data_IF_223629737797
#
_entry.id   IF_223629737797
#
_cell.length_a   1.000
_cell.length_b   1.000
_cell.length_c   1.000
_cell.angle_alpha   90.00
_cell.angle_beta   90.00
_cell.angle_gamma   90.00
#
_symmetry.space_group_name_H-M   'P 1'
#
loop_
_entity.id
_entity.type
_entity.pdbx_description
1 polymer ?
#
# COMPACT_ATOMS: atom_id res chain seq x y z
N UNK A 1 23.82 32.42 10.39
CA UNK A 1 22.74 31.41 10.19
C UNK A 1 23.39 31.07 8.71
N UNK A 2 23.99 29.71 8.61
CA UNK A 2 24.54 28.95 7.05
C UNK A 2 23.74 28.37 6.86
N UNK A 3 22.79 29.02 5.81
CA UNK A 3 21.99 27.94 5.16
C UNK A 3 22.53 26.48 4.71
N UNK A 4 22.00 25.48 5.03
CA UNK A 4 22.63 24.17 4.64
C UNK A 4 21.73 24.64 3.34
N UNK A 5 22.34 24.18 2.55
CA UNK A 5 21.73 23.74 0.99
C UNK A 5 21.84 22.07 1.38
N UNK A 6 20.63 21.77 0.87
CA UNK A 6 20.52 19.83 0.80
C UNK A 6 20.61 20.14 -0.90
N UNK A 7 21.81 20.06 -1.10
CA UNK A 7 21.95 19.27 -2.48
C UNK A 7 21.65 18.29 -2.72
N UNK A 8 21.21 18.28 -3.58
CA UNK A 8 19.78 17.01 -4.14
C UNK A 8 21.10 15.86 -5.00
N UNK A 9 21.83 15.58 -4.80
CA UNK A 9 23.05 14.23 -4.87
C UNK A 9 22.91 13.13 -4.22
N UNK A 10 21.65 12.76 -4.25
CA UNK A 10 20.88 11.51 -3.96
C UNK A 10 21.64 10.65 -5.32
N UNK A 11 22.65 10.23 -5.17
CA UNK A 11 23.87 9.48 -5.91
C UNK A 11 23.21 8.04 -5.22
N UNK A 12 22.08 7.65 -5.15
CA UNK A 12 21.97 6.07 -5.20
C UNK A 12 22.71 5.24 -5.02
N UNK A 13 23.51 5.09 -4.13
CA UNK A 13 24.07 3.69 -4.25
C UNK A 13 23.81 2.41 -4.63
N UNK A 14 23.83 2.18 -6.11
CA UNK A 14 22.75 1.33 -6.81
C UNK A 14 22.49 0.04 -6.29
N UNK A 15 23.20 -0.33 -5.11
CA UNK A 15 22.21 -1.73 -4.52
C UNK A 15 21.12 -1.59 -4.54
N UNK A 16 20.18 -2.47 -5.38
CA UNK A 16 18.36 -2.30 -5.39
C UNK A 16 18.69 -2.91 -3.59
N UNK A 17 17.34 -1.99 -2.99
CA UNK A 17 16.69 -3.22 -2.24
C UNK A 17 16.63 -4.72 -2.00
N UNK A 18 17.12 -5.41 -1.34
CA UNK A 18 16.87 -6.63 -1.83
C UNK A 18 16.30 -7.16 -0.55
N UNK A 19 14.69 -6.44 -0.30
CA UNK A 19 14.48 -7.65 0.36
C UNK A 19 13.72 -8.54 -0.62
N UNK A 20 13.75 -9.81 -0.30
CA UNK A 20 13.24 -10.37 -1.59
C UNK A 20 11.73 -10.92 -1.22
N UNK A 21 10.75 -10.29 -2.14
CA UNK A 21 9.20 -10.13 -2.11
C UNK A 21 8.71 -11.65 -3.22
N UNK A 22 8.10 -12.43 -2.30
CA UNK A 22 7.79 -13.94 -2.95
C UNK A 22 6.40 -13.67 -4.13
N UNK A 23 6.59 -14.31 -5.27
CA UNK A 23 5.06 -14.32 -5.88
C UNK A 23 5.12 -15.56 -6.28
N UNK A 24 3.59 -16.07 -5.89
CA UNK A 24 3.61 -17.54 -5.75
C UNK A 24 3.85 -17.87 -7.34
N UNK A 25 4.54 -18.78 -8.24
CA UNK A 25 4.48 -18.76 -9.62
C UNK A 25 3.36 -19.83 -10.24
N UNK A 26 2.70 -20.63 -9.23
CA UNK A 26 2.14 -21.14 -9.39
C UNK A 26 0.46 -20.50 -9.42
N UNK A 27 0.70 -19.55 -9.08
CA UNK A 27 -0.70 -18.47 -8.65
C UNK A 27 -1.06 -18.70 -7.22
N UNK A 28 -2.31 -18.17 -6.84
CA UNK A 28 -3.25 -18.08 -5.73
C UNK A 28 -4.99 -18.09 -6.47
N UNK A 29 -5.63 -18.88 -5.39
CA UNK A 29 -6.55 -18.93 -5.13
C UNK A 29 -7.65 -18.91 -4.22
N UNK A 30 -8.93 -18.80 -4.12
CA UNK A 30 -10.04 -18.62 -3.15
C UNK A 30 -10.46 -19.49 -2.60
N UNK A 31 -10.23 -20.23 -1.46
CA UNK A 31 -10.45 -21.55 -0.57
C UNK A 31 -11.90 -21.26 0.41
N UNK A 32 -12.77 -21.65 0.51
CA UNK A 32 -14.00 -21.10 1.40
C UNK A 32 -14.85 -22.24 2.77
N UNK A 33 -13.83 -23.46 2.48
CA UNK A 33 -13.88 -24.90 3.22
C UNK A 33 -12.21 -24.73 4.14
N UNK A 34 -12.15 -23.56 4.41
CA UNK A 34 -10.34 -23.59 5.25
C UNK A 34 -10.84 -22.64 7.17
N UNK A 35 -10.39 -23.51 7.52
CA UNK A 35 -10.66 -22.56 8.89
C UNK A 35 -9.28 -22.15 9.40
N UNK A 36 -9.62 -20.85 10.07
CA UNK A 36 -8.32 -19.93 11.14
C UNK A 36 -8.14 -21.08 12.12
N UNK A 37 -6.74 -21.22 12.06
CA UNK A 37 -5.69 -22.39 13.01
C UNK A 37 -5.23 -20.57 14.18
N UNK A 38 -5.44 -21.46 15.47
CA UNK A 38 -5.54 -20.46 16.57
C UNK A 38 -3.66 -20.05 16.35
N UNK A 39 -2.83 -19.83 15.44
CA UNK A 39 -1.62 -19.45 15.74
C UNK A 39 -1.65 -18.72 14.05
N UNK A 40 -1.02 -17.19 14.18
CA UNK A 40 -1.03 -15.98 13.40
C UNK A 40 0.32 -16.09 12.67
N UNK A 41 0.98 -16.25 11.88
CA UNK A 41 2.00 -16.42 11.36
C UNK A 41 2.32 -15.07 11.19
N UNK A 42 3.29 -13.98 11.24
CA UNK A 42 4.57 -12.81 10.50
C UNK A 42 5.45 -13.88 9.34
N UNK A 43 5.08 -13.43 8.37
CA UNK A 43 6.65 -12.91 7.36
C UNK A 43 7.29 -12.04 7.56
N UNK A 44 8.54 -12.54 7.61
CA UNK A 44 9.56 -11.38 7.88
C UNK A 44 10.47 -11.91 6.42
N UNK A 45 11.03 -10.85 5.38
CA UNK A 45 11.51 -11.24 4.27
C UNK A 45 13.06 -11.44 4.76
N UNK A 46 13.35 -12.21 3.61
CA UNK A 46 14.50 -13.43 4.35
C UNK A 46 16.10 -12.09 3.91
N UNK A 47 17.22 -12.67 5.02
CA UNK A 47 18.23 -11.87 5.20
C UNK A 47 19.42 -12.26 4.68
N UNK A 48 19.94 -12.34 3.63
CA UNK A 48 21.06 -13.21 3.46
C UNK A 48 22.18 -13.85 4.01
N UNK A 49 21.55 -14.33 5.16
CA UNK A 49 22.34 -15.04 6.21
C UNK A 49 21.69 -16.35 6.99
N UNK A 50 20.37 -16.75 6.73
CA UNK A 50 18.98 -17.60 7.43
C UNK A 50 17.89 -17.35 7.37
N UNK A 51 17.03 -17.78 6.59
CA UNK A 51 15.63 -18.09 6.78
C UNK A 51 14.72 -18.54 7.86
N UNK A 52 14.47 -18.34 8.96
CA UNK A 52 13.44 -18.39 9.99
C UNK A 52 12.06 -18.40 9.55
N UNK A 53 10.93 -18.72 9.49
CA UNK A 53 9.78 -18.36 9.78
C UNK A 53 9.42 -17.69 11.35
N UNK A 54 9.87 -16.22 11.75
CA UNK A 54 8.94 -16.28 13.07
C UNK A 54 7.21 -16.47 13.64
N UNK A 55 7.09 -17.53 14.13
CA UNK A 55 5.96 -17.45 14.89
C UNK A 55 5.82 -16.69 15.82
N UNK A 56 4.76 -15.68 15.63
CA UNK A 56 4.75 -14.32 17.18
C UNK A 56 3.64 -14.72 17.56
N UNK A 57 3.37 -15.85 18.32
CA UNK A 57 2.32 -15.92 19.11
C UNK A 57 1.61 -14.44 20.10
N UNK A 58 0.23 -13.80 18.71
CA UNK A 58 -0.38 -13.12 19.33
C UNK A 58 -1.64 -13.89 20.33
N UNK A 59 -2.33 -13.25 20.97
CA UNK A 59 -3.02 -13.64 21.97
C UNK A 59 -4.49 -13.48 20.86
N UNK A 60 -5.66 -14.69 20.76
CA UNK A 60 -6.84 -14.47 19.96
C UNK A 60 -7.49 -13.12 19.88
N UNK A 61 -7.62 -12.64 21.35
CA UNK A 61 -8.49 -11.55 21.33
C UNK A 61 -8.61 -10.51 20.98
N UNK A 62 -7.92 -10.37 19.81
CA UNK A 62 -8.14 -8.59 19.00
C UNK A 62 -8.54 -8.78 17.85
N UNK A 63 -9.02 -9.95 17.24
CA UNK A 63 -9.37 -10.20 16.21
C UNK A 63 -10.95 -11.05 15.62
N UNK A 64 -12.15 -10.23 15.53
CA UNK A 64 -13.82 -11.26 15.36
C UNK A 64 -13.13 -12.09 14.53
N UNK A 65 -13.53 -13.50 14.74
CA UNK A 65 -13.37 -15.06 14.14
C UNK A 65 -13.64 -14.61 12.82
N UNK A 66 -12.28 -14.66 12.49
CA UNK A 66 -12.23 -14.00 10.32
C UNK A 66 -13.08 -15.63 10.33
N UNK A 67 -14.14 -15.04 9.04
CA UNK A 67 -15.00 -15.99 8.95
C UNK A 67 -14.16 -16.33 7.11
N UNK A 68 -13.63 -17.18 6.13
CA UNK A 68 -13.68 -16.71 4.81
C UNK A 68 -14.77 -16.31 3.97
N UNK A 69 -14.09 -15.75 2.71
CA UNK A 69 -12.97 -16.43 1.54
C UNK A 69 -11.78 -16.53 2.27
N UNK A 70 -11.13 -17.49 2.25
CA UNK A 70 -9.63 -17.49 2.17
C UNK A 70 -8.56 -17.36 0.80
N UNK A 71 -7.70 -16.56 0.63
CA UNK A 71 -6.65 -16.33 -0.36
C UNK A 71 -5.39 -17.07 0.15
N UNK A 72 -5.15 -17.91 -0.73
CA UNK A 72 -3.97 -18.63 -0.35
C UNK A 72 -2.63 -18.56 -1.29
N UNK A 73 -1.99 -19.27 -1.25
CA UNK A 73 -1.19 -19.54 -2.55
C UNK A 73 -0.92 -21.35 -2.97
N UNK A 74 -1.09 -21.02 -4.17
CA UNK A 74 -1.13 -22.61 -4.29
C UNK A 74 -0.24 -23.66 -3.95
N UNK A 75 0.88 -23.53 -4.06
CA UNK A 75 2.22 -24.12 -3.64
C UNK A 75 2.74 -24.12 -2.06
N UNK A 76 3.00 -24.95 -1.69
CA UNK A 76 3.27 -25.30 -0.52
C UNK A 76 4.98 -24.51 -0.32
N UNK A 77 4.66 -23.98 1.02
CA UNK A 77 6.42 -23.09 0.90
C UNK A 77 7.05 -24.24 1.22
N UNK A 78 6.80 -25.39 1.51
CA UNK A 78 8.10 -26.91 1.75
C UNK A 78 9.20 -26.97 0.64
N UNK A 79 8.77 -26.45 -0.68
CA UNK A 79 9.40 -26.43 -1.68
C UNK A 79 9.85 -25.39 -2.09
N UNK A 80 11.13 -24.75 -1.48
CA UNK A 80 11.24 -23.01 -1.74
C UNK A 80 12.66 -23.76 -3.11
N UNK A 81 12.53 -22.96 -4.03
CA UNK A 81 12.79 -21.96 -4.83
C UNK A 81 12.32 -21.78 -6.44
N UNK A 82 11.99 -22.45 -6.88
CA UNK A 82 11.54 -22.61 -7.90
C UNK A 82 10.42 -21.76 -8.51
N UNK A 83 9.50 -21.69 -7.35
CA UNK A 83 7.92 -21.76 -7.39
C UNK A 83 7.42 -20.35 -7.44
N UNK A 84 8.77 -19.14 -6.83
CA UNK A 84 8.28 -18.48 -6.56
C UNK A 84 9.24 -17.21 -7.31
N UNK A 85 8.52 -15.90 -7.83
CA UNK A 85 9.41 -14.82 -8.32
C UNK A 85 9.93 -13.70 -7.04
N UNK A 86 11.12 -13.32 -7.35
CA UNK A 86 11.40 -12.41 -5.97
C UNK A 86 11.55 -10.82 -6.99
N UNK A 87 10.86 -9.74 -6.34
CA UNK A 87 10.63 -9.07 -6.68
C UNK A 87 11.04 -7.48 -5.60
N UNK A 88 11.15 -6.30 -6.15
CA UNK A 88 11.33 -5.00 -5.10
C UNK A 88 9.69 -4.02 -5.47
N UNK A 89 9.02 -4.51 -4.45
CA UNK A 89 7.46 -3.59 -4.61
C UNK A 89 8.07 -2.18 -4.68
N UNK A 90 9.06 -1.57 -4.15
CA UNK A 90 9.58 -0.47 -4.10
C UNK A 90 9.85 -0.19 -5.75
N UNK A 91 10.47 -0.93 -6.61
CA UNK A 91 10.47 -0.42 -8.20
C UNK A 91 9.34 -0.36 -8.64
N UNK A 92 8.16 -0.33 -8.20
CA UNK A 92 6.90 -0.80 -8.86
C UNK A 92 6.01 0.59 -8.82
N UNK A 93 6.20 1.57 -10.06
CA UNK A 93 5.25 3.02 -10.30
C UNK A 93 4.12 2.70 -9.78
N UNK A 94 3.87 3.86 -8.67
CA UNK A 94 2.64 4.13 -8.55
C UNK A 94 1.25 3.05 -8.01
N UNK A 95 2.29 2.01 -6.99
CA UNK A 95 1.83 1.10 -6.39
C UNK A 95 0.66 0.82 -5.65
N UNK A 96 0.48 1.73 -4.75
CA UNK A 96 -0.42 2.12 -3.56
C UNK A 96 -1.19 2.97 -4.76
N UNK A 97 -1.51 3.57 -6.10
CA UNK A 97 -2.29 4.20 -6.94
C UNK A 97 -3.23 3.06 -7.61
N UNK A 98 -1.94 1.77 -8.03
CA UNK A 98 -2.83 0.46 -8.64
C UNK A 98 -4.00 0.06 -7.49
N UNK A 99 -3.18 -0.13 -6.11
CA UNK A 99 -4.48 -0.62 -5.21
C UNK A 99 -5.41 0.17 -4.82
N UNK A 100 -5.36 1.35 -4.85
CA UNK A 100 -6.40 2.67 -4.58
C UNK A 100 -7.53 2.34 -5.69
N UNK A 101 -6.98 2.59 -6.80
CA UNK A 101 -8.06 2.34 -7.92
C UNK A 101 -8.61 0.42 -8.18
N UNK A 102 -8.19 -0.54 -7.44
CA UNK A 102 -8.58 -1.56 -7.46
C UNK A 102 -10.18 -1.90 -7.22
N UNK A 103 -11.63 -2.29 -7.94
CA UNK A 103 -12.49 -2.70 -7.67
C UNK A 103 -12.25 -4.06 -6.30
N UNK A 104 -12.79 -3.42 -4.81
CA UNK A 104 -12.55 -4.12 -3.81
C UNK A 104 -13.88 -5.28 -4.02
N UNK A 105 -13.25 -6.48 -4.98
CA UNK A 105 -14.13 -7.24 -5.33
C UNK A 105 -13.13 -8.86 -5.34
N UNK A 106 -13.61 -10.08 -5.05
CA UNK A 106 -12.64 -11.26 -5.01
C UNK A 106 -12.23 -11.16 -6.46
N UNK A 107 -12.36 -10.62 -7.38
CA UNK A 107 -11.18 -11.42 -8.60
C UNK A 107 -10.83 -10.39 -9.15
N UNK A 108 -10.96 -9.02 -9.33
CA UNK A 108 -9.45 -8.14 -9.31
C UNK A 108 -8.49 -8.59 -7.89
N UNK A 109 -8.90 -8.72 -6.67
CA UNK A 109 -8.20 -9.21 -5.72
C UNK A 109 -7.17 -9.92 -5.86
N UNK A 110 -7.65 -11.24 -6.32
CA UNK A 110 -6.67 -12.52 -6.83
C UNK A 110 -6.01 -12.05 -8.08
N UNK A 111 -6.30 -11.81 -9.44
CA UNK A 111 -5.17 -10.43 -9.96
C UNK A 111 -4.24 -9.65 -9.50
N UNK A 112 -4.27 -8.95 -8.51
CA UNK A 112 -3.52 -7.94 -8.00
C UNK A 112 -2.40 -8.99 -7.39
N UNK A 113 -3.12 -9.92 -6.20
CA UNK A 113 -2.39 -10.38 -5.41
C UNK A 113 -1.65 -11.59 -6.33
N UNK A 114 -1.52 -12.36 -7.38
CA UNK A 114 -0.99 -13.11 -8.14
C UNK A 114 -0.60 -11.81 -9.00
N UNK A 115 0.45 -10.92 -8.76
CA UNK A 115 1.06 -9.92 -9.73
C UNK A 115 1.74 -8.89 -8.65
N UNK A 116 1.24 -9.12 -7.61
CA UNK A 116 2.67 -8.17 -6.53
C UNK A 116 2.21 -9.26 -4.69
N UNK A 117 1.97 -10.48 -4.72
CA UNK A 117 1.73 -11.06 -3.96
C UNK A 117 0.46 -10.66 -2.58
N UNK A 118 0.78 -11.48 -1.48
CA UNK A 118 -0.18 -11.08 -0.15
C UNK A 118 0.48 -9.81 0.46
N UNK A 119 -0.81 -8.76 1.01
CA UNK A 119 -0.08 -7.41 1.37
C UNK A 119 0.17 -8.01 2.88
N UNK A 120 0.55 -8.94 3.04
CA UNK A 120 1.25 -9.69 4.73
C UNK A 120 0.84 -8.75 6.17
N UNK A 121 -0.10 -7.86 6.15
CA UNK A 121 -0.74 -7.63 6.99
C UNK A 121 -0.92 -8.33 8.52
N UNK A 122 -1.13 -9.43 8.22
CA UNK A 122 -2.26 -10.34 9.25
C UNK A 122 -2.06 -12.02 8.29
N UNK A 123 -1.29 -12.64 7.58
CA UNK A 123 -1.23 -13.87 7.54
C UNK A 123 -1.85 -15.04 8.50
N UNK A 124 -2.87 -15.92 8.53
CA UNK A 124 -3.72 -16.94 9.12
C UNK A 124 -2.85 -18.14 8.47
N UNK A 125 -2.07 -18.74 9.52
CA UNK A 125 -2.62 -20.46 9.23
C UNK A 125 -3.92 -21.11 9.50
N UNK A 126 -4.18 -21.53 7.71
CA UNK A 126 -5.24 -22.33 7.60
C UNK A 126 -5.26 -24.01 7.47
N UNK A 127 -6.51 -24.50 8.01
CA UNK A 127 -6.44 -25.85 7.92
C UNK A 127 -7.82 -26.38 7.20
N UNK A 128 -7.74 -27.27 6.44
CA UNK A 128 -8.85 -28.01 5.83
C UNK A 128 -10.20 -28.30 7.05
N UNK A 129 -11.42 -27.71 6.57
CA UNK A 129 -12.10 -28.61 7.46
C UNK A 129 -12.26 -30.56 7.51
N UNK A 130 -12.14 -30.84 8.51
CA UNK A 130 -12.78 -32.26 8.67
C UNK A 130 -11.05 -33.05 8.23
N UNK A 131 -10.29 -32.81 7.99
CA UNK A 131 -8.62 -33.08 7.47
C UNK A 131 -8.06 -33.60 8.53
N UNK A 132 -7.44 -34.79 8.96
CA UNK A 132 -6.36 -35.18 9.66
C UNK A 132 -5.02 -34.69 9.61
N UNK A 133 -4.64 -34.38 8.28
CA UNK A 133 -3.30 -33.77 8.05
C UNK A 133 -3.07 -32.55 7.89
N UNK A 134 -1.90 -32.61 7.94
CA UNK A 134 -0.74 -31.58 8.28
C UNK A 134 -0.62 -30.66 7.54
N UNK A 135 -1.77 -29.88 6.46
CA UNK A 135 -1.76 -29.30 5.32
C UNK A 135 -1.83 -27.81 5.65
N UNK A 136 -1.42 -27.28 6.45
CA UNK A 136 -0.99 -26.33 6.84
C UNK A 136 -0.99 -25.13 5.75
N UNK A 137 -2.14 -24.39 5.13
CA UNK A 137 -2.06 -23.44 4.58
C UNK A 137 -1.65 -21.85 5.18
N UNK A 138 -1.10 -21.04 4.49
CA UNK A 138 -1.13 -19.53 4.65
C UNK A 138 -1.90 -18.66 3.97
N UNK A 139 -2.73 -17.66 4.09
CA UNK A 139 -3.62 -17.16 3.29
C UNK A 139 -4.19 -15.82 4.42
N UNK A 140 -4.66 -14.94 3.34
CA UNK A 140 -5.13 -14.02 3.85
C UNK A 140 -6.77 -13.89 4.04
N UNK A 141 -7.96 -13.18 4.45
CA UNK A 141 -9.17 -13.23 4.33
C UNK A 141 -9.76 -12.17 3.09
N UNK A 142 -10.96 -12.65 2.63
CA UNK A 142 -10.83 -11.10 1.58
C UNK A 142 -11.25 -10.27 2.36
N UNK A 143 -12.19 -10.16 3.45
CA UNK A 143 -12.60 -8.75 4.67
C UNK A 143 -11.17 -8.36 4.39
N UNK A 144 -10.14 -8.75 5.35
CA UNK A 144 -8.79 -8.20 5.42
C UNK A 144 -8.30 -7.02 3.84
N UNK A 145 -8.48 -7.83 3.06
CA UNK A 145 -7.97 -7.27 1.59
C UNK A 145 -9.01 -6.47 1.85
N UNK A 146 -10.77 -6.56 1.39
CA UNK A 146 -10.97 -5.78 1.75
C UNK A 146 -11.12 -3.65 2.63
N UNK A 147 -10.71 -4.21 3.83
CA UNK A 147 -10.47 -2.87 4.46
C UNK A 147 -9.00 -2.22 4.13
N UNK A 148 -8.08 -3.53 3.54
CA UNK A 148 -6.98 -2.77 2.75
C UNK A 148 -7.06 -1.67 1.49
N UNK A 149 -7.68 -2.80 1.16
CA UNK A 149 -8.74 -1.84 -0.15
C UNK A 149 -9.28 -0.42 0.03
N UNK A 150 -10.43 -0.17 0.65
CA UNK A 150 -11.10 0.95 1.40
C UNK A 150 -9.74 1.95 1.97
N UNK A 151 -9.05 1.49 3.00
CA UNK A 151 -8.17 2.36 3.22
C UNK A 151 -7.01 2.83 2.61
N UNK A 152 -6.37 2.53 1.43
CA UNK A 152 -5.28 2.62 0.90
C UNK A 152 -6.18 3.50 -0.23
N UNK A 153 -7.24 3.51 -0.73
CA UNK A 153 -8.28 4.11 -1.90
C UNK A 153 -8.92 5.59 -0.96
N UNK A 154 -8.94 5.22 -0.14
CA UNK A 154 -9.27 6.67 1.12
C UNK A 154 -8.32 7.67 1.14
N UNK A 155 -6.83 6.95 1.62
CA UNK A 155 -5.90 7.70 1.84
C UNK A 155 -5.22 8.58 0.24
N UNK A 156 -5.34 8.23 -0.64
CA UNK A 156 -4.81 8.45 -1.89
C UNK A 156 -6.11 9.50 -2.45
N UNK A 157 -6.96 9.51 -2.30
CA UNK A 157 -8.32 10.16 -2.27
C UNK A 157 -8.20 11.51 -1.79
N UNK A 158 -8.19 11.26 -0.64
CA UNK A 158 -7.75 12.47 0.19
C UNK A 158 -6.57 13.12 0.00
N UNK A 159 -5.31 12.69 0.15
CA UNK A 159 -4.02 13.15 -0.76
C UNK A 159 -4.42 13.64 -1.53
N UNK A 160 -4.90 12.90 -2.81
CA UNK A 160 -5.52 13.77 -4.23
C UNK A 160 -6.04 15.48 -4.19
N UNK A 161 -6.89 15.17 -3.25
CA UNK A 161 -7.88 16.56 -2.92
C UNK A 161 -7.21 17.51 -2.17
N UNK A 162 -6.47 17.90 -0.88
CA UNK A 162 -5.47 18.03 -0.44
C UNK A 162 -4.59 18.78 -0.64
N UNK A 163 -4.32 18.47 -2.40
CA UNK A 163 -3.13 19.03 -2.96
C UNK A 163 -3.98 19.83 -4.27
N UNK A 164 -5.30 19.66 -4.20
CA UNK A 164 -5.86 20.49 -5.40
C UNK A 164 -6.10 22.07 -4.56
N UNK A 165 -6.96 22.66 -5.68
CA UNK A 165 -7.03 24.00 -4.51
C UNK A 165 -8.23 23.99 -4.03
N UNK A 166 -8.48 24.87 -2.92
CA UNK A 166 -8.88 24.39 -1.72
C UNK A 166 -10.33 24.18 -1.82
N UNK A 167 -10.93 25.36 -2.84
CA UNK A 167 -12.32 25.86 -3.42
C UNK A 167 -12.61 24.63 -4.03
N UNK A 168 -12.17 23.72 -5.06
CA UNK A 168 -12.30 23.30 -5.89
C UNK A 168 -12.46 21.78 -5.24
N UNK A 169 -11.74 21.60 -3.99
CA UNK A 169 -11.75 20.35 -3.41
C UNK A 169 -12.97 20.18 -1.92
N UNK A 170 -12.98 21.44 -1.47
CA UNK A 170 -14.21 21.67 -0.30
C UNK A 170 -15.18 20.71 0.17
N UNK A 171 -16.17 20.33 -1.35
CA UNK A 171 -16.91 19.78 -0.87
C UNK A 171 -17.06 18.08 -0.67
N UNK A 172 -15.92 18.14 -1.50
CA UNK A 172 -15.35 16.93 -1.27
C UNK A 172 -15.13 16.06 -0.07
N UNK A 173 -14.08 16.89 0.38
CA UNK A 173 -13.12 16.72 1.38
C UNK A 173 -14.56 16.61 2.82
N UNK A 174 -15.37 17.52 2.59
CA UNK A 174 -16.34 17.46 4.16
C UNK A 174 -16.97 16.41 3.64
N UNK A 175 -17.61 15.64 3.08
CA UNK A 175 -17.81 14.62 2.67
C UNK A 175 -17.05 13.28 3.60
N UNK A 176 -15.55 13.09 2.76
CA UNK A 176 -15.16 12.67 3.69
C UNK A 176 -14.39 12.32 5.01
N UNK A 177 -14.66 13.52 5.56
CA UNK A 177 -14.32 14.02 6.62
C UNK A 177 -15.35 13.67 7.81
N UNK A 178 -16.57 14.18 7.13
CA UNK A 178 -17.95 13.46 7.90
C UNK A 178 -18.36 12.28 7.88
N UNK A 179 -17.89 11.44 7.08
CA UNK A 179 -18.72 10.16 6.49
C UNK A 179 -17.52 9.18 7.59
N UNK A 180 -16.19 10.02 8.04
CA UNK A 180 -15.70 9.54 8.93
C UNK A 180 -16.19 9.73 10.40
N UNK A 181 -16.93 10.37 10.28
CA UNK A 181 -17.53 10.98 11.65
C UNK A 181 -18.60 10.11 12.19
N UNK A 182 -19.30 9.30 11.18
CA UNK A 182 -20.74 9.34 11.51
C UNK A 182 -21.04 7.89 11.50
N UNK A 183 -20.64 6.76 10.33
CA UNK A 183 -20.58 5.85 9.83
C UNK A 183 -19.83 4.56 10.19
N UNK A 184 -18.90 5.09 10.91
CA UNK A 184 -18.34 4.19 11.69
C UNK A 184 -18.06 3.78 13.61
N UNK A 185 -19.20 2.84 13.48
CA UNK A 185 -19.14 2.62 15.21
C UNK A 185 -17.97 1.56 15.36
N UNK A 186 -16.31 2.05 15.26
CA UNK A 186 -15.25 1.74 15.65
C UNK A 186 -15.30 1.75 17.33
N UNK A 187 -15.10 0.70 17.96
CA UNK A 187 -15.48 0.55 19.32
C UNK A 187 -14.05 1.85 20.00
N UNK A 188 -14.70 2.44 20.77
CA UNK A 188 -14.27 3.45 21.55
C UNK A 188 -12.51 3.63 22.09
N UNK A 189 -11.83 2.22 21.80
CA UNK A 189 -10.61 2.07 21.79
C UNK A 189 -9.67 2.29 20.55
N UNK A 190 -10.79 3.10 19.38
CA UNK A 190 -9.50 3.41 18.27
C UNK A 190 -9.03 4.60 18.22
N UNK A 191 -7.81 4.90 18.05
CA UNK A 191 -7.04 6.23 18.08
C UNK A 191 -7.28 7.78 17.13
N UNK A 192 -8.26 6.68 16.26
CA UNK A 192 -8.55 8.13 14.94
C UNK A 192 -9.60 8.87 15.22
N UNK A 193 -10.32 8.58 16.76
CA UNK A 193 -11.59 9.28 16.47
C UNK A 193 -11.07 10.52 17.72
N UNK A 194 -10.42 9.80 18.51
CA UNK A 194 -9.49 11.09 19.54
C UNK A 194 -8.76 11.90 18.93
N UNK A 195 -7.81 11.69 17.77
CA UNK A 195 -7.06 12.35 17.10
C UNK A 195 -8.21 13.37 15.74
N UNK A 196 -9.48 13.64 15.98
CA UNK A 196 -10.44 14.30 14.86
C UNK A 196 -10.23 15.51 16.28
N UNK A 197 -10.50 15.07 17.09
CA UNK A 197 -11.64 15.73 18.37
C UNK A 197 -10.28 16.27 19.42
N UNK A 198 -9.22 15.44 19.28
CA UNK A 198 -8.15 16.36 19.37
C UNK A 198 -7.40 17.60 18.98
N UNK A 199 -7.41 17.55 17.47
CA UNK A 199 -6.96 18.40 16.43
C UNK A 199 -7.81 19.47 16.25
N UNK A 200 -9.24 19.82 16.47
CA UNK A 200 -10.09 20.57 15.94
C UNK A 200 -9.90 22.20 16.72
N UNK A 201 -9.20 21.84 18.05
CA UNK A 201 -8.73 22.52 18.79
C UNK A 201 -7.47 23.62 18.53
N UNK A 202 -6.73 22.52 17.71
CA UNK A 202 -5.16 23.16 17.52
C UNK A 202 -5.16 24.01 16.02
N UNK A 203 -6.00 23.72 15.70
CA UNK A 203 -5.81 24.53 14.30
C UNK A 203 -6.07 26.45 14.95
N UNK A 204 -5.09 26.96 13.67
CA UNK A 204 -4.52 28.19 13.78
C UNK A 204 -6.37 29.02 13.86
N UNK A 205 -6.69 29.98 14.60
CA UNK A 205 -7.93 30.90 14.31
C UNK A 205 -7.31 31.65 13.44
N UNK A 206 -9.07 31.81 12.41
CA UNK A 206 -9.08 32.04 11.21
C UNK A 206 -8.31 31.58 10.18
N UNK A 207 -8.44 30.61 10.47
CA UNK A 207 -8.31 29.85 8.91
C UNK A 207 -9.69 29.71 8.20
N UNK A 208 -9.56 29.81 6.85
CA UNK A 208 -10.83 29.78 5.80
C UNK A 208 -10.93 28.50 5.98
N UNK A 209 -12.53 28.28 6.14
CA UNK A 209 -13.04 26.80 5.82
C UNK A 209 -11.94 25.62 5.07
N UNK A 210 -11.76 26.03 4.15
CA UNK A 210 -11.65 25.70 3.14
C UNK A 210 -9.52 24.85 3.23
N UNK A 211 -8.67 26.12 3.57
CA UNK A 211 -7.74 25.88 4.39
C UNK A 211 -7.18 24.33 5.77
N UNK A 212 -8.89 25.31 6.55
CA UNK A 212 -8.58 24.15 7.62
C UNK A 212 -8.84 23.01 7.14
N UNK A 213 -9.78 22.29 6.21
CA UNK A 213 -10.24 21.48 5.49
C UNK A 213 -8.99 20.67 4.79
N UNK A 214 -7.89 21.32 4.06
CA UNK A 214 -7.27 20.78 4.02
C UNK A 214 -5.53 20.65 4.61
N UNK A 215 -6.17 21.22 5.61
CA UNK A 215 -4.52 21.19 7.16
C UNK A 215 -5.12 20.00 8.03
N UNK A 216 -6.42 19.70 8.10
CA UNK A 216 -7.45 18.73 8.79
C UNK A 216 -6.66 17.41 7.89
N UNK A 217 -6.73 17.78 6.37
CA UNK A 217 -6.58 15.83 5.36
C UNK A 217 -5.44 15.52 5.56
N UNK A 218 -4.34 16.86 5.70
CA UNK A 218 -2.95 16.64 5.44
C UNK A 218 -2.40 15.89 7.44
N UNK A 219 -3.29 16.30 8.21
CA UNK A 219 -2.93 15.86 9.42
C UNK A 219 -3.50 14.58 9.54
N UNK A 220 -4.73 14.05 9.02
CA UNK A 220 -5.34 12.52 8.94
C UNK A 220 -4.50 11.64 8.13
N UNK A 221 -3.96 12.28 7.02
CA UNK A 221 -3.53 11.46 6.63
C UNK A 221 -2.00 11.14 7.19
N UNK A 222 -1.04 12.25 7.93
CA UNK A 222 -0.18 11.67 8.46
C UNK A 222 -0.21 10.83 9.86
N UNK A 223 -1.38 10.87 10.12
CA UNK A 223 -1.58 10.15 11.63
C UNK A 223 -2.30 8.35 10.93
N UNK A 224 -2.72 8.35 9.66
CA UNK A 224 -2.78 7.33 9.17
C UNK A 224 -1.54 6.22 8.13
N UNK A 225 -0.58 6.87 8.06
CA UNK A 225 0.87 6.68 7.55
C UNK A 225 1.52 6.19 8.69
N UNK A 226 1.61 7.33 9.73
CA UNK A 226 2.06 7.07 10.95
C UNK A 226 1.74 5.42 11.65
N UNK A 227 0.51 5.15 11.89
CA UNK A 227 0.08 4.00 12.40
C UNK A 227 0.24 2.77 11.45
N UNK A 228 0.07 2.78 10.12
CA UNK A 228 0.02 1.54 9.19
C UNK A 228 1.65 1.49 9.33
N UNK A 229 2.51 2.53 8.61
CA UNK A 229 4.31 2.73 9.13
C UNK A 229 4.69 2.07 9.84
N UNK A 230 4.49 2.31 11.03
CA UNK A 230 4.91 1.52 12.63
C UNK A 230 4.53 0.46 12.65
N UNK A 231 3.83 -0.36 12.26
CA UNK A 231 3.47 -1.24 12.22
C UNK A 231 3.93 -2.32 11.04
N UNK A 232 3.97 -1.78 9.39
CA UNK A 232 4.74 -2.47 8.73
C UNK A 232 5.73 -2.13 7.96
N UNK A 233 6.90 -1.54 8.67
CA UNK A 233 7.91 -1.19 8.38
C UNK A 233 8.98 -1.34 9.69
N UNK A 234 10.53 -1.64 9.49
CA UNK A 234 11.25 -1.49 10.28
C UNK A 234 12.07 -0.10 9.96
N UNK A 235 13.18 0.85 10.93
CA UNK A 235 14.16 1.68 10.88
C UNK A 235 15.19 0.80 10.26
N UNK A 236 15.97 0.92 8.75
CA UNK A 236 16.90 0.03 8.75
C UNK A 236 18.35 1.38 8.30
N UNK A 237 19.59 1.08 9.09
CA UNK A 237 20.61 1.75 9.51
C UNK A 237 21.93 1.10 8.72
N UNK A 238 22.53 1.88 7.37
CA UNK A 238 23.51 1.28 7.04
C UNK A 238 24.95 2.22 7.38
N UNK A 239 25.51 1.39 7.95
CA UNK A 239 26.96 1.80 8.47
C UNK A 239 27.81 1.65 7.95
N UNK A 240 28.05 3.12 6.32
CA UNK A 240 28.78 3.60 5.58
C UNK A 240 29.06 5.31 5.57
N UNK A 241 29.95 5.63 5.56
CA UNK A 241 30.15 7.34 5.52
C UNK A 241 29.14 8.00 4.41
N UNK A 242 28.11 8.49 5.12
CA UNK A 242 27.60 9.50 4.52
C UNK A 242 26.15 8.50 3.72
N UNK A 243 25.91 7.31 4.97
CA UNK A 243 24.34 6.25 4.63
C UNK A 243 23.71 7.44 5.42
N UNK A 244 22.28 7.00 4.93
CA UNK A 244 20.86 7.12 5.92
C UNK A 244 20.55 6.75 6.66
N UNK A 245 19.39 6.55 7.12
CA UNK A 245 18.54 5.91 8.21
C UNK A 245 17.48 6.13 7.46
N UNK A 246 16.77 4.79 7.26
CA UNK A 246 15.34 4.33 6.17
C UNK A 246 14.80 3.82 6.54
N UNK A 247 13.22 3.84 6.35
CA UNK A 247 12.13 3.26 6.32
C UNK A 247 11.82 1.85 5.66
N UNK A 248 11.59 0.84 5.96
CA UNK A 248 12.01 -0.61 5.42
C UNK A 248 11.04 -1.25 5.55
N UNK A 249 9.97 -1.94 4.33
CA UNK A 249 8.98 -2.51 4.49
C UNK A 249 9.28 -3.71 4.77
N UNK A 250 7.85 -4.31 5.56
CA UNK A 250 8.24 -5.70 6.03
C UNK A 250 7.22 -6.27 5.35
N UNK A 251 6.53 -5.91 4.70
CA UNK A 251 5.22 -6.59 3.79
C UNK A 251 4.82 -5.87 3.08
N UNK A 252 4.09 -6.14 1.76
CA UNK A 252 3.79 -5.51 0.56
C UNK A 252 2.88 -4.13 0.90
N UNK A 253 2.21 -4.54 2.02
CA UNK A 253 1.15 -3.48 2.44
C UNK A 253 2.03 -1.99 2.92
N UNK A 254 2.90 -2.48 4.13
CA UNK A 254 3.89 -1.52 4.14
C UNK A 254 4.53 -0.48 2.74
N UNK A 255 5.31 -1.32 1.97
CA UNK A 255 5.36 -0.91 0.68
C UNK A 255 4.55 0.14 0.10
N UNK A 256 3.41 -0.49 0.27
CA UNK A 256 2.55 0.83 -0.43
C UNK A 256 1.94 1.76 -0.01
N UNK A 257 1.85 1.88 1.87
CA UNK A 257 2.19 2.75 2.74
C UNK A 257 3.69 3.72 2.17
N UNK A 258 4.61 3.61 2.36
CA UNK A 258 5.66 3.43 2.27
C UNK A 258 5.88 4.79 0.76
N UNK A 259 5.24 4.23 -0.63
CA UNK A 259 5.11 4.83 -1.71
C UNK A 259 4.09 5.97 -1.49
N UNK A 260 2.97 5.68 -0.83
CA UNK A 260 1.82 7.32 -0.62
C UNK A 260 2.89 8.02 0.55
N UNK A 261 3.72 7.63 1.36
CA UNK A 261 4.26 8.53 2.50
C UNK A 261 5.54 9.33 1.47
N UNK A 262 5.88 8.97 0.79
CA UNK A 262 6.68 9.37 0.13
C UNK A 262 6.98 10.17 -1.16
N UNK A 263 5.38 10.03 -1.83
CA UNK A 263 4.12 10.89 -2.22
C UNK A 263 4.02 12.06 -2.05
N UNK A 264 3.07 11.91 -0.65
CA UNK A 264 2.89 12.77 0.38
C UNK A 264 4.19 14.11 0.49
N UNK A 265 5.20 13.73 1.14
CA UNK A 265 6.46 14.29 1.38
C UNK A 265 7.11 15.19 0.20
N UNK A 266 6.52 14.83 -1.05
CA UNK A 266 7.30 15.53 -2.50
C UNK A 266 8.41 14.91 -2.38
N UNK A 267 9.12 13.38 -1.88
CA UNK A 267 10.25 12.89 -2.21
C UNK A 267 9.86 11.44 -3.63
N UNK A 268 8.93 11.79 -3.59
CA UNK A 268 8.78 11.03 -5.19
C UNK A 268 7.95 11.71 -6.36
N UNK A 269 8.13 11.96 -7.36
CA UNK A 269 7.46 12.18 -8.18
C UNK A 269 6.12 11.62 -8.34
N UNK A 270 4.78 11.93 -8.60
CA UNK A 270 3.42 10.94 -8.55
C UNK A 270 3.41 10.82 -9.71
N UNK A 271 3.20 9.05 -9.42
CA UNK A 271 2.90 8.26 -11.17
C UNK A 271 1.79 9.00 -11.44
N UNK A 272 2.14 8.55 -13.09
CA UNK A 272 0.74 9.31 -14.60
C UNK A 272 0.82 7.81 -14.73
N UNK A 273 -0.83 7.75 -15.36
CA UNK A 273 -1.12 7.09 -16.45
C UNK A 273 -0.77 7.53 -17.62
N UNK A 274 -0.16 6.28 -17.91
CA UNK A 274 0.19 6.58 -19.78
C UNK A 274 -1.12 6.60 -20.75
N UNK A 275 -1.03 7.68 -21.66
CA UNK A 275 -2.42 7.86 -22.12
C UNK A 275 -2.47 6.58 -23.24
N UNK A 276 -1.82 6.03 -23.69
CA UNK A 276 -1.68 5.21 -24.69
C UNK A 276 -1.92 3.74 -23.87
N UNK A 277 -1.54 3.35 -22.89
CA UNK A 277 -1.81 1.62 -22.26
C UNK A 277 -2.25 1.61 -20.87
N UNK A 278 -2.47 2.95 -20.18
CA UNK A 278 -3.05 3.11 -18.95
C UNK A 278 -2.29 2.61 -17.83
N UNK A 279 -1.14 2.18 -17.72
CA UNK A 279 -0.08 1.80 -16.78
C UNK A 279 0.45 2.73 -15.98
N UNK A 280 0.34 3.08 -14.84
CA UNK A 280 1.31 3.60 -13.85
C UNK A 280 2.76 3.81 -14.48
N UNK A 281 3.19 4.98 -14.26
CA UNK A 281 4.71 5.19 -14.56
C UNK A 281 5.11 6.55 -13.84
N UNK A 282 6.71 6.55 -13.35
CA UNK A 282 7.00 7.72 -13.14
C UNK A 282 7.67 8.46 -14.27
N UNK A 283 7.00 10.40 -14.53
CA UNK A 283 7.82 10.81 -14.89
C UNK A 283 9.18 11.54 -15.06
N UNK A 284 9.65 11.72 -15.94
CA UNK A 284 10.91 12.20 -16.16
C UNK A 284 10.98 13.77 -15.92
N UNK A 285 9.73 14.54 -16.68
CA UNK A 285 9.17 15.90 -16.87
C UNK A 285 7.85 15.72 -16.86
N UNK A 286 7.68 17.00 -16.64
CA UNK A 286 6.35 17.30 -15.84
C UNK A 286 5.26 17.33 -17.01
N UNK A 287 5.98 17.15 -18.66
CA UNK A 287 5.27 17.56 -19.70
C UNK A 287 4.59 15.99 -20.05
N UNK A 288 5.44 14.57 -19.48
CA UNK A 288 5.70 13.07 -20.02
C UNK A 288 4.29 12.61 -19.64
N UNK A 289 3.52 12.58 -20.69
CA UNK A 289 2.33 11.51 -20.98
C UNK A 289 2.08 10.10 -21.59
N UNK A 290 3.23 9.45 -21.85
CA UNK A 290 3.50 8.36 -21.93
C UNK A 290 4.68 7.38 -21.74
N UNK A 291 4.59 6.66 -21.10
CA UNK A 291 5.32 5.82 -20.18
C UNK A 291 6.32 5.24 -21.23
N UNK A 292 6.64 5.13 -22.14
CA UNK A 292 7.50 4.54 -23.26
C UNK A 292 7.52 5.14 -24.86
N UNK A 293 8.55 5.31 -25.62
CA UNK A 293 8.40 5.37 -26.72
C UNK A 293 7.63 4.92 -28.04
N UNK A 294 7.40 3.55 -27.23
CA UNK A 294 6.24 3.00 -28.49
C UNK A 294 4.88 3.35 -27.91
N UNK A 295 4.49 3.63 -26.58
CA UNK A 295 3.11 4.35 -26.28
C UNK A 295 3.20 5.64 -26.99
N UNK A 296 4.10 6.37 -26.76
CA UNK A 296 4.15 7.81 -27.43
C UNK A 296 3.87 7.52 -29.31
N UNK A 297 3.91 6.72 -29.79
CA UNK A 297 3.86 6.11 -31.28
C UNK A 297 2.64 6.02 -31.68
N UNK A 298 1.79 4.95 -30.44
CA UNK A 298 0.96 4.62 -30.41
C UNK A 298 -0.40 5.26 -30.21
N UNK A 299 -0.11 6.84 -29.47
CA UNK A 299 -0.55 7.84 -29.81
C UNK A 299 -0.88 9.14 -30.47
N UNK A 300 0.48 9.01 -31.09
CA UNK A 300 0.70 9.54 -32.43
C UNK A 300 -0.08 8.96 -33.38
N UNK A 301 -0.48 7.78 -33.52
CA UNK A 301 -1.22 7.25 -34.51
C UNK A 301 -2.51 7.24 -34.28
N UNK A 302 -3.21 7.57 -33.33
CA UNK A 302 -4.71 7.62 -32.82
C UNK A 302 -5.20 8.88 -33.44
N UNK A 303 -4.15 10.00 -32.77
CA UNK A 303 -4.59 11.01 -32.94
C UNK A 303 -4.82 11.42 -34.51
N UNK A 304 -3.27 10.87 -35.52
CA UNK A 304 -3.67 10.65 -36.73
C UNK A 304 -4.43 10.58 -37.30
N UNK A 305 -5.45 9.39 -36.58
CA UNK A 305 -6.63 8.76 -37.53
C UNK A 305 -7.68 9.36 -36.99
N UNK A 306 -8.38 9.77 -35.90
CA UNK A 306 -9.19 10.64 -35.63
C UNK A 306 -9.17 11.58 -36.54
N UNK A 307 -7.88 12.91 -36.53
CA UNK A 307 -7.66 14.19 -37.59
C UNK A 307 -8.20 13.57 -39.06
N UNK A 308 -7.88 12.46 -39.48
CA UNK A 308 -8.65 12.31 -40.71
C UNK A 308 -9.78 11.80 -40.91
N UNK A 309 -10.66 11.26 -39.94
CA UNK A 309 -12.20 10.94 -39.90
C UNK A 309 -13.31 12.42 -39.67
N UNK A 310 -12.33 13.51 -39.05
CA UNK A 310 -13.39 14.16 -38.48
C UNK A 310 -13.27 15.18 -39.69
#
# INVERSE_FOLDING_TARGET
>A
MSSVSVASNFRSDPRPYRAKWWISSAGYEWKDDLEASESQVQFFPNWDHGSGFAKVNKPRSFFPSETGPWLIAKSEPSVLDEHFHEYDPMTVPGLHRILAELNPSKEPILEFVSRYGFCGSITTRLRAKGTSETDDFFGESLKQWLVVCGSISSLVRLWDLARMRPAAAYRDLSKILELRGSEYSWTPDSPDDEAVRIMRPLLPPNLDEASELSLLAKHTLQLMLNFNLGSSTVPFVEVRPGSQIRLQPKNLGGAIYLHLALEVMGKSVPAERCQACGRWFIPKHGSQIYCRPECKFKGYRQRKKENSNG
#
